data_IF_898342882985
#
_entry.id   IF_898342882985
#
_cell.length_a   1.000
_cell.length_b   1.000
_cell.length_c   1.000
_cell.angle_alpha   90.00
_cell.angle_beta   90.00
_cell.angle_gamma   90.00
#
_symmetry.space_group_name_H-M   'P 1'
#
loop_
_entity.id
_entity.type
_entity.pdbx_description
1 polymer ?
#
# COMPACT_ATOMS: atom_id res chain seq x y z
N UNK A 1 -16.70 -10.63 21.02
CA UNK A 1 -16.73 -9.57 21.22
C UNK A 1 -17.84 -8.95 21.02
N UNK A 2 -18.64 -8.06 22.45
CA UNK A 2 -19.46 -7.29 21.56
C UNK A 2 -19.23 -6.00 21.14
N UNK A 3 -19.50 -5.43 19.84
CA UNK A 3 -18.92 -4.56 19.02
C UNK A 3 -20.08 -3.57 18.70
N UNK A 4 -21.30 -3.61 19.23
CA UNK A 4 -22.54 -2.80 18.49
C UNK A 4 -22.22 -1.51 19.25
N UNK A 5 -22.34 -0.92 19.99
CA UNK A 5 -21.57 0.49 20.28
C UNK A 5 -20.84 1.06 19.23
N UNK A 6 -20.11 0.50 18.25
CA UNK A 6 -19.07 0.75 17.20
C UNK A 6 -19.63 1.16 15.98
N UNK A 7 -20.58 0.38 15.71
CA UNK A 7 -21.26 0.71 14.98
C UNK A 7 -22.36 1.80 14.20
N UNK A 8 -22.87 2.11 15.68
CA UNK A 8 -23.75 3.75 15.28
C UNK A 8 -22.93 4.88 16.19
N UNK A 9 -22.05 4.48 16.60
CA UNK A 9 -21.14 5.88 17.10
C UNK A 9 -21.06 6.91 15.84
N UNK A 10 -21.01 8.05 16.50
CA UNK A 10 -20.87 9.26 15.70
C UNK A 10 -19.60 9.35 15.87
N UNK A 11 -18.55 10.43 15.07
CA UNK A 11 -17.32 10.65 14.71
C UNK A 11 -17.45 12.14 15.89
N UNK A 12 -16.37 11.56 17.22
CA UNK A 12 -15.98 12.70 18.45
C UNK A 12 -15.35 13.91 17.64
N UNK A 13 -16.23 15.10 17.90
CA UNK A 13 -16.52 16.46 17.34
C UNK A 13 -15.22 17.04 17.26
N UNK A 14 -14.22 16.61 18.80
CA UNK A 14 -12.33 16.89 18.75
C UNK A 14 -11.74 16.12 17.74
N UNK A 15 -12.36 15.22 17.18
CA UNK A 15 -11.57 14.47 15.50
C UNK A 15 -12.45 14.40 14.16
N UNK A 16 -13.20 15.19 13.83
CA UNK A 16 -14.01 15.23 12.78
C UNK A 16 -13.42 15.20 11.46
N UNK A 17 -12.53 16.18 11.91
CA UNK A 17 -11.49 16.81 10.96
C UNK A 17 -10.26 16.19 10.79
N UNK A 18 -10.05 14.23 11.22
CA UNK A 18 -8.71 13.87 11.20
C UNK A 18 -9.15 13.12 9.69
N UNK A 19 -7.93 12.80 8.92
CA UNK A 19 -7.67 11.52 7.82
C UNK A 19 -7.14 10.65 7.89
N UNK A 20 -7.45 9.68 7.66
CA UNK A 20 -6.39 8.46 7.33
C UNK A 20 -5.76 8.87 6.14
N UNK A 21 -4.53 9.32 6.03
CA UNK A 21 -3.91 10.05 5.34
C UNK A 21 -3.30 9.06 4.44
N UNK A 22 -2.17 8.08 5.11
CA UNK A 22 -1.37 7.28 4.54
C UNK A 22 -1.15 6.16 5.40
N UNK A 23 -1.06 4.98 4.26
CA UNK A 23 -0.04 3.59 5.39
C UNK A 23 0.85 3.86 4.47
N UNK A 24 2.20 3.75 4.83
CA UNK A 24 3.45 3.60 4.81
C UNK A 24 4.01 2.27 4.73
N UNK A 25 4.41 1.62 3.24
CA UNK A 25 5.21 0.44 3.29
C UNK A 25 6.88 0.92 2.93
N UNK A 26 7.68 0.34 3.02
CA UNK A 26 9.18 -0.01 2.88
C UNK A 26 8.79 -0.78 1.42
N UNK A 27 9.61 -0.29 0.28
CA UNK A 27 9.85 -0.86 -0.58
C UNK A 27 11.39 -1.07 -1.26
N UNK A 28 11.54 -2.28 -1.80
CA UNK A 28 12.85 -2.87 -2.03
C UNK A 28 13.63 -1.63 -2.85
N UNK A 29 12.78 -1.79 -4.74
CA UNK A 29 12.81 -1.31 -5.58
C UNK A 29 11.68 -0.08 -6.01
N UNK A 30 12.32 0.78 -5.51
CA UNK A 30 10.84 2.27 -5.90
C UNK A 30 10.82 1.91 -7.23
N UNK A 31 11.42 2.19 -7.87
CA UNK A 31 11.22 1.89 -9.75
C UNK A 31 10.23 1.18 -9.59
N UNK A 32 10.18 -0.15 -9.69
CA UNK A 32 9.47 -1.37 -9.51
C UNK A 32 8.19 -1.03 -8.93
N UNK A 33 8.23 -0.80 -7.62
CA UNK A 33 6.77 -0.30 -6.91
C UNK A 33 6.07 0.82 -7.77
N UNK A 34 6.91 1.93 -8.21
CA UNK A 34 5.94 2.64 -8.70
C UNK A 34 5.29 2.11 -10.19
N UNK A 35 5.86 1.62 -10.91
CA UNK A 35 5.50 0.73 -12.03
C UNK A 35 3.65 -0.03 -11.50
N UNK A 36 4.11 -0.84 -10.67
CA UNK A 36 3.29 -1.41 -9.81
C UNK A 36 2.31 -0.54 -9.42
N UNK A 37 2.27 0.48 -8.53
CA UNK A 37 1.46 1.35 -8.42
C UNK A 37 0.93 2.00 -9.23
N UNK A 38 1.76 2.85 -9.91
CA UNK A 38 1.13 3.79 -11.43
C UNK A 38 0.41 2.99 -12.63
N UNK A 39 1.40 2.37 -13.36
CA UNK A 39 1.17 2.00 -14.43
C UNK A 39 0.01 0.55 -14.22
N UNK A 40 0.48 -0.56 -13.30
CA UNK A 40 -0.78 -1.34 -12.93
C UNK A 40 -1.43 -1.15 -12.26
N UNK A 41 -2.03 -0.79 -11.54
CA UNK A 41 -2.94 -0.04 -10.30
C UNK A 41 -3.82 1.38 -10.73
N UNK A 42 -2.89 2.11 -11.60
CA UNK A 42 -4.05 3.17 -12.05
C UNK A 42 -3.39 4.79 -10.90
N UNK A 43 -2.42 4.48 -10.15
CA UNK A 43 -2.31 5.65 -9.37
C UNK A 43 -1.32 6.76 -10.12
N UNK A 44 -1.24 7.66 -9.02
CA UNK A 44 -0.46 8.45 -9.69
C UNK A 44 0.38 9.42 -8.47
N UNK A 45 1.82 9.24 -8.72
CA UNK A 45 2.35 9.59 -7.99
C UNK A 45 2.37 11.60 -7.62
N UNK A 46 1.85 11.39 -6.21
CA UNK A 46 1.67 12.97 -5.75
C UNK A 46 2.56 13.48 -5.19
N UNK A 47 3.91 13.11 -4.37
CA UNK A 47 4.51 13.83 -4.28
C UNK A 47 6.03 12.68 -4.08
N UNK A 48 6.84 13.47 -4.21
CA UNK A 48 8.29 12.80 -3.46
C UNK A 48 9.40 13.54 -2.78
N UNK A 49 9.74 12.95 -1.79
CA UNK A 49 10.85 13.81 -1.16
C UNK A 49 12.22 13.10 -0.97
N UNK A 50 12.87 13.68 -0.76
CA UNK A 50 14.88 12.65 -1.02
C UNK A 50 14.98 13.11 0.55
N UNK A 51 16.05 12.55 0.92
CA UNK A 51 16.39 12.72 2.78
C UNK A 51 17.94 11.93 2.58
N UNK A 52 18.78 12.63 1.84
CA UNK A 52 20.27 11.82 1.65
C UNK A 52 21.04 11.66 3.14
N UNK A 53 20.49 12.74 4.30
CA UNK A 53 21.25 12.75 5.34
C UNK A 53 20.49 11.65 6.18
N UNK A 54 19.80 11.14 5.57
CA UNK A 54 18.71 10.08 6.61
C UNK A 54 19.36 8.74 5.77
N UNK A 55 19.60 8.76 4.42
CA UNK A 55 19.54 7.71 3.50
C UNK A 55 18.50 6.96 3.09
N UNK A 56 17.31 7.74 3.19
CA UNK A 56 16.06 7.43 2.15
C UNK A 56 14.88 8.23 1.49
N UNK A 57 14.38 7.93 0.73
CA UNK A 57 13.44 8.46 0.08
C UNK A 57 11.96 7.95 -0.11
N UNK A 58 10.69 8.76 0.27
CA UNK A 58 9.80 8.95 -0.19
C UNK A 58 8.58 9.01 -0.89
N UNK A 59 8.15 8.29 -1.78
CA UNK A 59 7.25 8.02 -2.71
C UNK A 59 5.68 8.19 -2.76
N UNK A 60 4.95 9.31 -2.30
CA UNK A 60 3.33 9.01 -1.89
C UNK A 60 2.30 8.84 -3.80
N UNK A 61 1.70 7.92 -3.76
CA UNK A 61 0.83 7.08 -4.84
C UNK A 61 -0.60 7.27 -4.07
N UNK A 62 -1.39 7.95 -5.16
CA UNK A 62 -2.81 7.86 -4.74
C UNK A 62 -3.61 7.88 -5.95
N UNK A 63 -4.73 7.42 -5.70
CA UNK A 63 -5.64 7.69 -7.07
C UNK A 63 -6.46 8.91 -6.89
N UNK A 64 -5.36 9.98 -7.73
CA UNK A 64 -6.33 10.88 -7.98
C UNK A 64 -6.39 11.35 -9.19
N UNK A 65 -7.08 12.30 -10.05
CA UNK A 65 -6.90 12.47 -11.11
C UNK A 65 -5.78 13.57 -11.01
N UNK A 66 -4.43 13.21 -12.02
CA UNK A 66 -3.25 14.29 -12.40
C UNK A 66 -3.46 15.47 -12.73
N UNK A 67 -4.68 15.79 -13.45
CA UNK A 67 -4.86 17.27 -13.22
C UNK A 67 -5.00 17.79 -12.26
N UNK A 68 -5.04 17.34 -11.38
CA UNK A 68 -5.50 17.92 -9.70
C UNK A 68 -4.21 18.48 -8.97
N UNK A 69 -2.86 17.58 -9.68
CA UNK A 69 -1.73 17.63 -9.23
C UNK A 69 -0.73 19.01 -9.21
N UNK A 70 -0.45 19.82 -8.52
CA UNK A 70 0.20 21.32 -8.47
C UNK A 70 1.44 21.42 -9.34
N UNK A 71 1.63 21.95 -10.12
CA UNK A 71 3.24 21.66 -10.38
C UNK A 71 4.38 22.25 -9.51
N UNK A 72 3.75 23.14 -8.72
CA UNK A 72 4.67 23.61 -7.31
C UNK A 72 4.85 22.51 -6.25
N UNK A 73 5.97 22.40 -5.25
CA UNK A 73 6.30 21.62 -4.14
C UNK A 73 5.33 22.25 -2.73
N UNK A 74 5.27 23.37 -2.75
CA UNK A 74 4.18 23.67 -1.69
C UNK A 74 2.79 22.89 -1.91
N UNK A 75 2.34 23.10 -3.01
CA UNK A 75 0.94 22.86 -3.60
C UNK A 75 0.86 21.35 -3.77
N UNK A 76 1.92 20.38 -4.26
CA UNK A 76 1.87 19.02 -3.86
C UNK A 76 1.81 18.47 -2.32
N UNK A 77 2.72 19.07 -1.64
CA UNK A 77 2.60 18.97 0.00
C UNK A 77 1.46 18.85 0.27
N UNK A 78 1.00 20.26 0.70
CA UNK A 78 -0.74 20.37 0.80
C UNK A 78 -1.82 19.37 0.53
N UNK A 79 -1.61 18.84 -1.30
CA UNK A 79 -2.20 17.81 -1.27
C UNK A 79 -2.01 16.87 -1.36
N UNK A 80 -0.96 16.41 -0.77
CA UNK A 80 -0.31 15.20 -0.49
C UNK A 80 -1.34 14.88 0.98
N UNK A 81 -0.89 15.49 1.58
CA UNK A 81 -1.55 15.97 3.27
C UNK A 81 -2.31 15.36 3.85
N UNK A 82 -3.60 15.92 2.57
CA UNK A 82 -5.03 15.82 2.58
C UNK A 82 -5.67 14.98 1.77
N UNK A 83 -5.02 14.09 1.10
CA UNK A 83 -5.66 13.39 -0.04
C UNK A 83 -5.59 11.94 1.21
N UNK A 84 -7.01 11.22 1.55
CA UNK A 84 -7.18 9.74 2.15
C UNK A 84 -6.41 8.77 1.39
N UNK A 85 -5.90 7.88 2.59
CA UNK A 85 -5.30 6.67 1.73
C UNK A 85 -4.04 7.10 0.24
N UNK A 86 -3.53 7.52 1.16
CA UNK A 86 -2.18 8.04 0.07
C UNK A 86 -1.48 6.49 0.68
N UNK A 87 -0.53 5.82 0.06
CA UNK A 87 0.44 4.74 0.11
C UNK A 87 1.73 5.69 0.19
N UNK A 88 2.42 5.77 1.20
CA UNK A 88 3.99 6.14 1.25
C UNK A 88 5.04 4.95 1.37
N UNK A 89 5.39 4.65 -0.10
CA UNK A 89 6.78 4.02 -0.06
C UNK A 89 8.21 4.66 0.10
N UNK A 90 8.69 4.35 0.94
CA UNK A 90 9.87 4.49 1.27
C UNK A 90 10.96 3.51 0.94
N UNK A 91 11.44 3.77 0.37
CA UNK A 91 12.96 3.38 -0.15
C UNK A 91 14.68 3.53 0.88
N UNK A 92 15.02 2.64 1.42
CA UNK A 92 16.33 2.97 2.23
C UNK A 92 17.11 2.52 0.80
N UNK A 93 18.14 3.16 0.92
CA UNK A 93 19.19 3.40 -0.36
C UNK A 93 19.94 2.13 -0.12
N UNK A 94 20.05 1.26 -1.67
CA UNK A 94 20.99 -0.02 -1.54
C UNK A 94 19.81 -0.89 -1.32
N UNK A 95 18.72 -0.93 -1.01
CA UNK A 95 18.15 -2.35 -0.47
C UNK A 95 17.50 -2.72 -2.05
N UNK A 96 17.58 -1.56 -3.07
CA UNK A 96 17.36 -2.74 -4.39
C UNK A 96 18.35 -3.53 -4.84
N UNK A 97 19.76 -3.20 -3.83
CA UNK A 97 21.23 -3.75 -4.52
C UNK A 97 20.87 -5.30 -3.67
N UNK A 98 20.14 -5.65 -2.39
CA UNK A 98 20.58 -6.57 -1.70
C UNK A 98 20.17 -7.79 -1.95
N UNK A 99 20.51 -8.80 -2.14
CA UNK A 99 20.54 -10.48 -2.29
C UNK A 99 18.50 -10.52 -1.50
N UNK A 100 17.64 -11.22 -2.37
CA UNK A 100 16.26 -11.69 -1.73
C UNK A 100 15.90 -10.95 -1.39
N UNK A 101 14.72 -11.39 -0.37
CA UNK A 101 13.50 -10.12 0.10
C UNK A 101 14.65 -9.62 1.34
N UNK A 102 14.39 -8.50 1.40
CA UNK A 102 14.58 -7.30 2.43
C UNK A 102 13.63 -7.09 3.70
N UNK A 103 12.95 -6.86 3.03
CA UNK A 103 11.31 -6.33 4.41
C UNK A 103 10.62 -7.80 4.34
N UNK A 104 10.18 -7.60 5.60
CA UNK A 104 8.85 -8.46 5.78
C UNK A 104 7.63 -8.25 5.65
N UNK A 105 6.55 -8.64 5.12
CA UNK A 105 5.37 -9.08 4.30
C UNK A 105 4.02 -8.65 5.83
N UNK A 106 4.55 -9.16 6.97
CA UNK A 106 4.06 -9.25 8.07
C UNK A 106 2.70 -10.79 8.19
N UNK A 107 2.92 -11.30 7.25
CA UNK A 107 1.84 -12.55 6.53
C UNK A 107 2.90 -14.10 7.16
N UNK A 108 3.61 -14.19 7.43
CA UNK A 108 4.50 -15.23 8.27
C UNK A 108 3.89 -15.87 9.27
N UNK A 109 4.11 -17.06 9.59
CA UNK A 109 3.97 -17.67 10.73
C UNK A 109 5.38 -17.55 11.80
N UNK A 110 6.04 -16.39 11.49
CA UNK A 110 7.24 -16.58 12.31
C UNK A 110 7.65 -14.97 11.83
N UNK A 111 7.39 -14.00 12.25
CA UNK A 111 7.35 -12.23 12.04
C UNK A 111 8.49 -12.34 13.15
N UNK A 112 9.81 -12.22 12.86
CA UNK A 112 10.48 -11.78 13.77
C UNK A 112 10.42 -10.69 14.77
N UNK A 113 10.29 -10.75 15.96
CA UNK A 113 10.54 -9.24 16.67
C UNK A 113 12.48 -9.17 16.90
N UNK A 114 12.79 -8.17 17.09
CA UNK A 114 14.05 -8.36 17.34
C UNK A 114 14.78 -9.30 18.50
N UNK A 115 14.23 -9.31 19.68
CA UNK A 115 14.42 -10.36 20.61
C UNK A 115 14.84 -11.71 20.16
N UNK A 116 14.37 -12.54 19.10
CA UNK A 116 14.14 -14.00 18.92
C UNK A 116 12.98 -14.36 19.56
N UNK A 117 12.27 -13.68 19.83
CA UNK A 117 10.48 -14.62 20.30
C UNK A 117 9.95 -14.57 18.91
N UNK A 118 9.12 -16.08 19.11
CA UNK A 118 8.22 -16.83 17.90
C UNK A 118 6.89 -15.31 18.18
N UNK A 119 6.76 -14.41 17.18
CA UNK A 119 5.45 -13.66 17.25
C UNK A 119 4.64 -13.62 16.08
N UNK A 120 3.42 -14.27 15.77
CA UNK A 120 2.93 -13.88 15.09
C UNK A 120 2.60 -12.92 14.37
N UNK A 121 2.33 -12.78 12.96
CA UNK A 121 1.83 -11.77 12.16
C UNK A 121 1.53 -10.76 12.34
N UNK A 122 1.68 -9.67 11.71
CA UNK A 122 1.54 -8.29 11.73
C UNK A 122 0.19 -7.64 10.93
N UNK A 123 1.03 -6.46 10.25
CA UNK A 123 0.07 -5.81 9.42
C UNK A 123 -0.04 -6.92 8.39
N UNK A 124 -1.14 -7.04 7.41
CA UNK A 124 -1.81 -8.18 6.46
C UNK A 124 -1.97 -8.10 5.11
N UNK A 125 -2.62 -6.56 4.58
CA UNK A 125 -2.45 -6.50 3.53
C UNK A 125 -3.06 -5.26 2.94
N UNK A 126 -3.01 -4.30 2.21
CA UNK A 126 -4.50 -3.27 1.14
C UNK A 126 -5.04 -4.08 0.72
N UNK A 127 -5.95 -3.19 0.24
CA UNK A 127 -7.68 -3.92 -0.49
C UNK A 127 -7.73 -2.81 -1.01
N UNK A 128 -7.56 -3.20 -2.93
CA UNK A 128 -8.34 -2.34 -3.85
C UNK A 128 -9.50 -2.74 -4.28
N UNK A 129 -10.73 -2.18 -4.18
CA UNK A 129 -11.70 -2.50 -4.82
C UNK A 129 -11.73 -1.85 -6.22
N UNK A 130 -12.64 -3.09 -7.21
CA UNK A 130 -12.15 -3.13 -8.50
C UNK A 130 -13.89 -3.41 -8.73
N UNK A 131 -14.15 -3.09 -9.92
CA UNK A 131 -15.63 -3.41 -10.53
C UNK A 131 -16.01 -4.99 -10.68
N UNK A 132 -14.66 -5.26 -11.67
CA UNK A 132 -14.60 -6.97 -11.84
C UNK A 132 -13.48 -7.43 -10.88
N UNK A 133 -13.17 -8.28 -10.36
CA UNK A 133 -11.59 -8.81 -9.84
C UNK A 133 -11.26 -9.77 -11.35
N UNK A 134 -12.16 -10.55 -11.55
CA UNK A 134 -11.64 -11.22 -12.61
C UNK A 134 -10.95 -10.91 -13.91
N UNK A 135 -11.56 -9.52 -14.53
CA UNK A 135 -10.91 -8.94 -15.24
C UNK A 135 -9.98 -8.05 -15.08
N UNK A 136 -9.65 -7.68 -13.96
CA UNK A 136 -8.73 -6.83 -12.71
C UNK A 136 -7.31 -8.14 -13.27
N UNK A 137 -7.89 -9.29 -12.36
CA UNK A 137 -6.03 -10.20 -12.15
C UNK A 137 -6.44 -10.86 -13.45
N UNK A 138 -6.81 -11.11 -14.87
CA UNK A 138 -6.40 -11.29 -16.28
C UNK A 138 -5.25 -9.96 -16.79
N UNK A 139 -5.74 -8.80 -16.60
CA UNK A 139 -4.78 -7.81 -16.56
C UNK A 139 -3.84 -7.93 -16.17
N UNK A 140 -3.78 -8.25 -14.87
CA UNK A 140 -2.38 -7.92 -13.98
C UNK A 140 -1.48 -9.59 -14.77
N UNK A 141 -2.22 -10.22 -14.51
CA UNK A 141 -1.91 -12.13 -15.11
C UNK A 141 -0.70 -11.84 -16.64
N UNK A 142 -1.40 -10.59 -17.46
CA UNK A 142 -0.99 -10.72 -18.85
C UNK A 142 -0.08 -9.37 -18.71
N UNK A 143 0.48 -8.33 -17.89
CA UNK A 143 1.25 -7.70 -17.14
C UNK A 143 2.31 -8.36 -16.25
N UNK A 144 2.10 -9.60 -16.13
CA UNK A 144 3.06 -10.41 -15.46
C UNK A 144 3.63 -10.46 -13.94
N UNK A 145 2.34 -10.02 -13.60
CA UNK A 145 2.12 -9.94 -11.96
C UNK A 145 2.13 -10.86 -11.23
N UNK A 146 2.87 -11.16 -10.30
CA UNK A 146 2.86 -12.41 -9.58
C UNK A 146 1.47 -12.27 -8.24
N UNK A 147 1.17 -13.31 -8.24
CA UNK A 147 -0.19 -13.64 -7.34
C UNK A 147 0.17 -13.99 -6.40
N UNK A 148 0.04 -14.28 -4.90
CA UNK A 148 0.02 -14.91 -3.81
C UNK A 148 -1.24 -15.92 -3.55
N UNK A 149 -2.28 -15.43 -4.22
CA UNK A 149 -3.36 -15.91 -4.65
C UNK A 149 -4.62 -15.91 -5.51
N UNK A 150 -5.06 -16.10 -6.31
CA UNK A 150 -5.75 -16.10 -7.32
C UNK A 150 -7.59 -15.86 -7.12
N UNK A 151 -8.43 -16.01 -7.90
CA UNK A 151 -9.67 -15.26 -7.75
C UNK A 151 -10.71 -16.66 -6.87
N UNK A 152 -9.96 -17.69 -7.72
CA UNK A 152 -10.32 -19.53 -7.64
C UNK A 152 -9.43 -20.29 -6.76
N UNK A 153 -8.46 -19.50 -6.29
CA UNK A 153 -7.95 -20.35 -5.18
C UNK A 153 -8.59 -20.40 -3.75
N UNK A 154 -8.49 -21.45 -2.98
CA UNK A 154 -8.81 -21.70 -1.85
C UNK A 154 -10.29 -22.45 -1.84
N UNK A 155 -10.96 -22.58 -0.09
CA UNK A 155 -12.10 -23.20 -0.21
C UNK A 155 -13.52 -22.08 -0.23
N UNK A 156 -13.52 -20.75 -0.50
CA UNK A 156 -14.37 -19.69 -0.25
C UNK A 156 -14.70 -19.14 -2.05
N UNK A 157 -14.86 -19.84 -2.93
CA UNK A 157 -15.31 -19.41 -4.44
C UNK A 157 -16.51 -17.85 -4.25
N UNK A 158 -15.74 -17.31 -4.92
CA UNK A 158 -16.79 -16.23 -5.72
C UNK A 158 -16.94 -15.21 -4.17
N UNK A 159 -15.95 -15.27 -3.15
CA UNK A 159 -15.84 -13.65 -1.90
C UNK A 159 -14.52 -13.80 -2.18
N UNK A 160 -13.47 -13.64 -3.38
CA UNK A 160 -12.85 -12.57 -3.93
C UNK A 160 -13.81 -11.10 -4.21
N UNK A 161 -14.29 -10.57 -3.17
CA UNK A 161 -14.71 -9.44 -3.07
C UNK A 161 -13.67 -7.95 -3.33
N UNK A 162 -13.94 -7.52 -4.58
CA UNK A 162 -13.20 -6.47 -3.77
C UNK A 162 -11.23 -5.78 -3.32
N UNK A 163 -10.89 -6.93 -3.05
CA UNK A 163 -9.50 -6.34 -2.21
C UNK A 163 -8.19 -7.81 -3.24
N UNK A 164 -8.00 -6.74 -4.25
CA UNK A 164 -6.73 -7.24 -4.34
C UNK A 164 -5.12 -7.07 -3.28
N UNK A 165 -4.62 -8.53 -3.35
CA UNK A 165 -3.68 -8.51 -2.37
C UNK A 165 -2.23 -7.76 -3.13
N UNK A 166 -2.33 -6.51 -2.63
CA UNK A 166 -0.82 -5.97 -3.46
C UNK A 166 -0.09 -6.13 -2.20
N UNK A 167 0.61 -7.07 -2.36
CA UNK A 167 1.97 -7.56 -1.45
C UNK A 167 3.08 -8.20 -2.59
N UNK A 168 3.05 -6.75 -3.83
CA UNK A 168 4.10 -7.08 -4.74
C UNK A 168 5.24 -6.63 -4.63
N UNK A 169 6.61 -6.95 -4.44
CA UNK A 169 7.38 -6.19 -4.37
C UNK A 169 8.08 -5.64 -2.87
N UNK A 170 7.43 -6.10 -1.29
CA UNK A 170 8.42 -5.89 -0.20
C UNK A 170 9.43 -6.98 -0.54
#
# INVERSE_FOLDING_TARGET
PDVSKYAKQSRPEATKDYVMQQTMLRVKDPLKSLEFYCDVLGFNLVMHREFPQWGFNVYFVAQIDPARIPEDDDGRWALCMNTPACIELTYNYGSDEEDGAVYNTGNSDTTGSQDGQAVKGGFGHLGITVPDVYEACQRFKDLGCKFAKTPNSGGMKGLSMSVLLATVFV
#
